data_IF_351713081396
#
_entry.id   IF_351713081396
#
_cell.length_a   1.000
_cell.length_b   1.000
_cell.length_c   1.000
_cell.angle_alpha   90.00
_cell.angle_beta   90.00
_cell.angle_gamma   90.00
#
_symmetry.space_group_name_H-M   'P 1'
#
loop_
_entity.id
_entity.type
_entity.pdbx_description
1 polymer ?
#
# COMPACT_ATOMS: atom_id res chain seq x y z
N UNK A 1 11.75 21.21 -25.70
CA UNK A 1 10.63 21.67 -26.65
C UNK A 1 9.59 21.31 -25.09
N UNK A 2 10.15 20.81 -24.16
CA UNK A 2 8.65 20.48 -23.22
C UNK A 2 9.07 22.14 -21.91
N UNK A 3 10.55 22.42 -21.89
CA UNK A 3 10.46 23.33 -20.85
C UNK A 3 9.77 24.62 -21.30
N UNK A 4 10.09 25.03 -22.84
CA UNK A 4 9.27 25.74 -23.69
C UNK A 4 8.19 26.09 -23.58
N UNK A 5 7.37 25.28 -23.17
CA UNK A 5 6.01 25.37 -22.74
C UNK A 5 5.43 25.44 -21.56
N UNK A 6 6.08 24.73 -20.84
CA UNK A 6 5.85 25.26 -19.29
C UNK A 6 6.09 26.96 -19.24
N UNK A 7 7.08 27.40 -19.20
CA UNK A 7 8.05 28.54 -19.22
C UNK A 7 6.60 29.46 -20.23
N UNK A 8 6.10 29.39 -21.32
CA UNK A 8 4.47 30.29 -21.96
C UNK A 8 3.73 29.75 -21.31
N UNK A 9 3.45 28.28 -20.75
CA UNK A 9 1.99 28.75 -20.19
C UNK A 9 1.87 29.67 -18.66
N UNK A 10 3.37 29.34 -17.64
CA UNK A 10 3.79 30.07 -16.73
C UNK A 10 3.67 32.09 -16.98
N UNK A 11 3.96 32.40 -18.14
CA UNK A 11 4.44 33.46 -18.97
C UNK A 11 3.05 34.09 -19.50
N UNK A 12 1.76 32.70 -19.42
CA UNK A 12 0.04 33.10 -19.83
C UNK A 12 -0.76 33.25 -18.63
N UNK A 13 0.02 33.43 -17.65
CA UNK A 13 -0.33 33.50 -16.19
C UNK A 13 -1.29 31.80 -15.65
N UNK A 14 -0.57 30.69 -16.12
CA UNK A 14 -1.08 28.82 -16.07
C UNK A 14 -0.35 29.09 -14.77
N UNK A 15 -0.58 28.55 -13.80
CA UNK A 15 -0.02 28.00 -13.12
C UNK A 15 -0.17 26.01 -13.48
N UNK A 16 1.61 25.39 -13.17
CA UNK A 16 1.04 24.23 -13.57
C UNK A 16 1.77 23.63 -11.96
N UNK A 17 0.55 22.74 -12.14
CA UNK A 17 1.37 21.77 -10.20
C UNK A 17 1.41 20.10 -10.85
N UNK A 18 2.83 19.65 -10.54
CA UNK A 18 3.28 18.55 -11.10
C UNK A 18 3.93 17.59 -9.67
N UNK A 19 3.11 16.73 -9.46
CA UNK A 19 3.80 15.37 -8.47
C UNK A 19 5.83 15.63 -8.47
N UNK A 20 5.98 15.68 -7.59
CA UNK A 20 7.64 15.54 -7.21
C UNK A 20 8.30 14.18 -8.15
N UNK A 21 7.27 12.86 -7.90
CA UNK A 21 8.18 11.67 -8.34
C UNK A 21 8.19 10.98 -7.24
N UNK A 22 8.52 9.36 -7.24
CA UNK A 22 8.32 8.86 -6.35
C UNK A 22 9.56 8.07 -6.50
N UNK A 23 10.46 8.95 -6.61
CA UNK A 23 12.05 8.80 -7.09
C UNK A 23 13.12 9.06 -5.93
N UNK A 24 12.33 8.88 -4.02
CA UNK A 24 13.75 9.30 -3.80
C UNK A 24 14.57 9.14 -3.11
N UNK A 25 14.93 7.51 -3.37
CA UNK A 25 16.36 6.60 -3.64
C UNK A 25 16.80 6.65 -5.00
N UNK A 26 16.04 6.84 -6.10
CA UNK A 26 17.09 6.83 -7.13
C UNK A 26 17.52 7.75 -7.65
N UNK A 27 18.42 9.01 -6.40
CA UNK A 27 18.72 9.49 -7.02
C UNK A 27 20.33 9.35 -7.38
N UNK A 28 21.48 10.09 -7.44
CA UNK A 28 22.14 10.30 -8.35
C UNK A 28 23.64 9.16 -7.82
N UNK A 29 24.26 8.02 -7.95
CA UNK A 29 25.00 6.76 -7.24
C UNK A 29 23.57 5.60 -6.90
N UNK A 30 22.46 6.17 -6.79
CA UNK A 30 21.94 4.65 -7.09
C UNK A 30 21.25 3.85 -7.69
N UNK A 31 21.85 2.88 -8.10
CA UNK A 31 22.23 1.59 -8.84
C UNK A 31 21.37 0.91 -8.84
N UNK A 32 20.74 0.51 -7.50
CA UNK A 32 19.60 -0.39 -7.44
C UNK A 32 18.04 -0.03 -7.85
N UNK A 33 17.64 1.02 -8.12
CA UNK A 33 16.28 1.31 -8.62
C UNK A 33 15.52 1.51 -7.62
N UNK A 34 15.93 1.19 -6.26
CA UNK A 34 14.53 0.74 -5.07
C UNK A 34 15.07 1.77 -4.24
N UNK A 35 13.59 2.19 -3.98
CA UNK A 35 13.73 3.14 -2.06
C UNK A 35 14.63 2.80 -1.73
N UNK A 36 16.28 3.13 -1.40
CA UNK A 36 16.81 2.60 -0.43
C UNK A 36 16.42 3.46 1.07
N UNK A 37 16.78 3.23 2.39
CA UNK A 37 15.76 3.81 3.47
C UNK A 37 16.59 5.01 3.53
N UNK A 38 16.51 6.21 3.18
CA UNK A 38 17.01 7.75 3.38
C UNK A 38 18.40 7.49 2.83
N UNK A 39 18.68 8.43 1.68
CA UNK A 39 19.69 8.97 1.55
C UNK A 39 20.02 10.08 2.43
N UNK A 40 21.42 10.30 3.15
CA UNK A 40 21.78 11.19 3.56
C UNK A 40 22.37 12.50 3.40
N UNK A 41 21.74 12.64 2.08
CA UNK A 41 21.76 13.71 1.59
C UNK A 41 20.71 14.08 1.02
N UNK A 42 19.67 14.91 1.16
CA UNK A 42 17.98 14.57 -0.05
C UNK A 42 18.68 15.16 -1.21
N UNK A 43 19.65 16.01 -1.43
CA UNK A 43 19.89 16.87 -2.81
C UNK A 43 20.34 15.95 -3.95
N UNK A 44 20.94 14.66 -3.46
CA UNK A 44 21.40 13.58 -4.49
C UNK A 44 19.67 13.32 -4.76
N UNK A 45 18.50 13.23 -4.41
CA UNK A 45 17.02 12.76 -5.08
C UNK A 45 16.89 13.54 -5.91
N UNK A 46 16.46 13.01 -7.38
CA UNK A 46 15.87 13.81 -8.77
C UNK A 46 14.34 14.27 -8.69
N UNK A 47 13.93 15.17 -8.88
CA UNK A 47 12.69 15.67 -9.41
C UNK A 47 12.40 14.69 -10.42
N UNK A 48 10.86 14.24 -10.80
CA UNK A 48 10.49 13.59 -12.14
C UNK A 48 10.06 14.36 -12.81
N UNK A 49 10.02 14.60 -14.37
CA UNK A 49 9.41 15.32 -14.98
C UNK A 49 7.99 15.39 -15.30
N UNK A 50 7.54 16.26 -15.27
CA UNK A 50 7.66 17.65 -15.49
C UNK A 50 8.09 18.33 -14.40
N UNK A 51 8.00 17.94 -12.78
CA UNK A 51 8.49 19.39 -11.71
C UNK A 51 9.54 19.48 -11.92
N UNK A 52 10.63 19.02 -12.36
CA UNK A 52 11.98 19.33 -12.59
C UNK A 52 11.96 20.27 -13.04
N UNK A 53 11.12 21.06 -14.17
CA UNK A 53 11.47 22.09 -14.57
C UNK A 53 11.24 23.49 -13.86
N UNK A 54 11.93 24.78 -13.82
CA UNK A 54 11.61 25.75 -13.32
C UNK A 54 10.39 26.66 -13.50
N UNK A 55 9.54 26.47 -14.47
CA UNK A 55 8.43 27.04 -14.48
C UNK A 55 6.94 25.83 -14.46
N UNK A 56 7.32 24.80 -13.40
CA UNK A 56 6.82 24.10 -12.79
C UNK A 56 6.35 23.71 -11.04
N UNK A 57 5.61 24.02 -10.83
CA UNK A 57 5.67 23.78 -9.08
C UNK A 57 5.53 22.31 -8.87
N UNK A 58 6.59 21.68 -8.26
CA UNK A 58 6.63 20.83 -7.81
C UNK A 58 6.10 20.19 -6.60
N UNK A 59 5.43 19.40 -6.28
CA UNK A 59 4.42 19.08 -5.16
C UNK A 59 4.85 17.83 -4.69
N UNK A 60 5.30 17.77 -3.55
CA UNK A 60 6.54 16.51 -2.97
C UNK A 60 4.44 15.78 -2.07
N UNK A 61 5.07 14.29 -1.96
CA UNK A 61 4.09 14.36 -0.81
C UNK A 61 4.48 13.74 0.75
N UNK A 62 3.15 14.58 1.35
CA UNK A 62 3.42 14.27 3.12
C UNK A 62 2.70 13.41 3.30
N UNK A 63 2.63 13.17 4.61
CA UNK A 63 1.90 12.20 5.43
C UNK A 63 0.79 13.35 5.84
N UNK A 64 -0.01 12.84 6.35
CA UNK A 64 -1.31 14.07 6.43
C UNK A 64 -1.64 13.45 8.12
N UNK A 65 -1.26 12.47 8.60
CA UNK A 65 -1.55 12.37 9.81
C UNK A 65 -3.36 11.54 9.72
N UNK A 66 -3.36 10.77 9.07
CA UNK A 66 -4.69 10.37 8.75
C UNK A 66 -4.90 8.83 9.64
N UNK A 67 -5.70 8.76 10.74
CA UNK A 67 -5.87 7.61 11.58
C UNK A 67 -6.53 6.20 10.51
N UNK A 68 -5.71 5.08 11.12
CA UNK A 68 -6.26 3.91 10.32
C UNK A 68 -7.29 3.11 10.86
N UNK A 69 -7.69 2.42 10.16
CA UNK A 69 -8.39 1.09 10.48
C UNK A 69 -7.82 0.49 11.55
N UNK A 70 -8.18 -0.76 12.27
CA UNK A 70 -7.33 -1.19 13.60
C UNK A 70 -7.90 -2.28 13.49
N UNK A 71 -6.87 -3.76 13.68
CA UNK A 71 -7.39 -4.76 14.65
C UNK A 71 -6.33 -5.49 15.23
N UNK A 72 -7.07 -6.21 16.42
CA UNK A 72 -5.61 -6.70 17.13
C UNK A 72 -5.01 -7.98 16.79
N UNK A 73 -3.68 -8.32 16.88
CA UNK A 73 -3.01 -9.27 16.12
C UNK A 73 -1.91 -9.37 16.85
N UNK A 74 -1.21 -10.33 17.17
CA UNK A 74 -0.15 -10.78 18.13
C UNK A 74 0.18 -10.14 19.02
N UNK A 75 -0.64 -9.71 20.06
CA UNK A 75 -0.39 -8.41 21.32
C UNK A 75 -0.69 -7.65 20.96
N UNK A 76 -0.86 -6.54 19.40
CA UNK A 76 -0.65 -5.58 19.20
C UNK A 76 -1.65 -5.04 18.07
N UNK A 77 -2.07 -3.93 17.99
CA UNK A 77 -3.05 -3.18 17.03
C UNK A 77 -1.77 -2.95 15.79
N UNK A 78 -2.94 -3.67 14.80
CA UNK A 78 -2.12 -3.70 13.30
C UNK A 78 -3.06 -2.69 12.48
N UNK A 79 -2.75 -1.43 11.93
CA UNK A 79 -3.43 -0.84 11.43
C UNK A 79 -3.43 -1.40 9.73
N UNK A 80 -4.79 -0.89 8.98
CA UNK A 80 -4.88 -1.71 7.66
C UNK A 80 -5.14 -0.71 6.84
N UNK A 81 -5.17 -1.04 5.66
CA UNK A 81 -5.94 0.07 4.35
C UNK A 81 -7.07 -0.85 3.67
N UNK A 82 -8.29 -0.63 3.90
CA UNK A 82 -9.28 -1.15 3.05
C UNK A 82 -8.92 -0.57 1.67
N UNK A 83 -9.15 -2.18 0.84
CA UNK A 83 -9.38 -2.14 -0.97
C UNK A 83 -10.08 -0.75 -1.45
N UNK A 84 -10.35 -0.45 -2.33
CA UNK A 84 -11.28 0.65 -3.14
C UNK A 84 -11.51 0.13 -4.50
N UNK A 85 -12.81 0.01 -4.85
CA UNK A 85 -13.09 -0.08 -6.35
C UNK A 85 -12.69 1.02 -6.79
N UNK A 86 -12.21 0.50 -8.38
CA UNK A 86 -12.18 1.30 -9.47
C UNK A 86 -13.39 2.22 -9.82
N UNK A 87 -13.51 3.29 -10.35
CA UNK A 87 -14.73 3.83 -10.49
C UNK A 87 -15.67 3.03 -11.25
N UNK A 88 -17.25 3.33 -10.25
CA UNK A 88 -18.30 2.31 -10.72
C UNK A 88 -18.09 0.71 -10.24
N UNK A 89 -17.00 0.72 -9.87
CA UNK A 89 -16.88 -0.56 -8.69
C UNK A 89 -17.11 -0.62 -7.48
N UNK A 90 -17.24 -1.61 -6.78
CA UNK A 90 -17.44 -1.99 -5.58
C UNK A 90 -16.53 -2.99 -4.97
N UNK A 91 -16.36 -2.50 -3.64
CA UNK A 91 -14.82 -3.64 -2.91
C UNK A 91 -15.75 -3.50 -1.03
N UNK A 92 -15.76 -4.94 -1.01
CA UNK A 92 -16.50 -5.28 0.52
C UNK A 92 -14.99 -4.25 1.52
N UNK A 93 -15.51 -3.62 2.50
CA UNK A 93 -14.59 -3.09 3.50
C UNK A 93 -14.18 -4.67 5.01
N UNK A 94 -12.93 -4.64 5.21
CA UNK A 94 -12.80 -5.36 6.18
C UNK A 94 -13.69 -4.88 7.35
N UNK A 95 -14.21 -3.64 7.83
CA UNK A 95 -14.92 -2.86 8.85
C UNK A 95 -16.46 -3.92 8.37
N UNK A 96 -17.02 -4.42 7.29
CA UNK A 96 -18.37 -4.83 7.34
C UNK A 96 -17.81 -6.18 7.77
N UNK A 97 -16.87 -6.95 8.09
CA UNK A 97 -17.10 -8.05 8.94
C UNK A 97 -17.24 -7.70 10.24
N UNK A 98 -18.17 -8.71 10.56
CA UNK A 98 -18.70 -8.87 12.16
C UNK A 98 -17.56 -8.73 13.15
N UNK A 99 -17.51 -7.55 14.36
CA UNK A 99 -16.30 -7.85 15.04
C UNK A 99 -16.42 -9.30 16.28
N UNK A 100 -15.07 -9.68 16.14
CA UNK A 100 -14.75 -11.12 16.60
C UNK A 100 -13.70 -11.92 16.35
N UNK A 101 -13.30 -12.57 16.85
CA UNK A 101 -11.87 -13.49 16.17
C UNK A 101 -11.98 -14.38 15.37
N UNK A 102 -11.04 -14.11 14.65
CA UNK A 102 -10.62 -15.16 13.00
C UNK A 102 -9.27 -15.17 12.94
N UNK A 103 -9.29 -17.07 12.83
CA UNK A 103 -8.25 -17.34 12.28
C UNK A 103 -7.61 -16.80 10.68
N UNK A 104 -6.33 -15.99 10.88
CA UNK A 104 -5.70 -16.53 9.88
C UNK A 104 -4.51 -17.19 8.99
N UNK A 105 -4.95 -17.43 7.81
CA UNK A 105 -4.02 -18.32 7.01
C UNK A 105 -3.09 -18.23 5.95
N UNK A 106 -1.84 -18.54 5.72
CA UNK A 106 -0.81 -17.74 4.88
C UNK A 106 -1.03 -18.66 3.74
N UNK A 107 -0.92 -18.02 2.32
CA UNK A 107 -1.73 -18.53 0.77
C UNK A 107 0.22 -18.01 -0.06
N UNK A 108 1.19 -17.71 0.51
CA UNK A 108 2.25 -17.13 -0.05
C UNK A 108 2.05 -15.85 -1.03
N UNK A 109 1.92 -16.38 -2.47
CA UNK A 109 1.54 -14.59 -3.33
C UNK A 109 0.28 -15.07 -4.00
N UNK A 110 -0.88 -15.61 -3.26
CA UNK A 110 -1.95 -16.19 -3.69
C UNK A 110 -2.23 -16.20 -5.12
N UNK A 111 -1.28 -16.81 -5.64
CA UNK A 111 -1.47 -17.99 -7.28
C UNK A 111 -2.22 -18.66 -6.99
N UNK A 112 -2.81 -19.61 -8.36
CA UNK A 112 -3.60 -20.45 -8.84
C UNK A 112 -3.11 -21.63 -7.79
N UNK A 113 -1.58 -21.85 -7.57
CA UNK A 113 -0.95 -22.90 -7.35
C UNK A 113 -1.12 -22.96 -5.52
N UNK A 114 -0.89 -21.57 -5.14
CA UNK A 114 -1.32 -21.22 -3.51
C UNK A 114 -2.91 -21.39 -2.87
N UNK A 115 -4.16 -21.03 -4.11
CA UNK A 115 -5.39 -21.28 -4.31
C UNK A 115 -5.26 -22.64 -4.43
N UNK A 116 -4.80 -23.64 -5.00
CA UNK A 116 -5.36 -25.12 -4.88
C UNK A 116 -4.60 -25.56 -4.26
N UNK A 117 -3.21 -25.11 -3.10
CA UNK A 117 -3.51 -25.67 -1.72
C UNK A 117 -3.91 -25.22 -0.88
N UNK A 118 -4.73 -24.20 -0.50
CA UNK A 118 -5.41 -23.75 0.55
C UNK A 118 -7.01 -24.84 0.51
N UNK A 119 -7.26 -24.69 -0.91
CA UNK A 119 -8.63 -25.80 -1.13
C UNK A 119 -8.36 -27.09 -0.67
N UNK A 120 -7.57 -27.81 -1.06
CA UNK A 120 -6.48 -29.00 -0.14
C UNK A 120 -6.33 -29.02 1.01
N UNK A 121 -6.27 -27.67 1.54
CA UNK A 121 -5.50 -27.93 2.86
C UNK A 121 -7.17 -27.49 3.80
N UNK A 122 -8.37 -26.80 3.47
CA UNK A 122 -9.35 -26.78 3.87
C UNK A 122 -10.57 -26.91 2.99
N UNK A 123 -10.56 -28.32 2.99
CA UNK A 123 -12.06 -28.43 2.28
C UNK A 123 -13.09 -28.38 2.39
N UNK A 124 -13.32 -27.70 3.52
CA UNK A 124 -14.40 -27.26 4.65
C UNK A 124 -14.90 -26.35 4.23
N UNK A 125 -13.73 -25.21 3.31
CA UNK A 125 -14.17 -23.89 2.80
C UNK A 125 -13.46 -23.36 4.16
N UNK A 126 -13.09 -21.44 3.70
CA UNK A 126 -12.64 -20.55 4.10
C UNK A 126 -13.50 -19.32 5.20
N UNK A 127 -14.59 -19.88 4.80
CA UNK A 127 -15.85 -19.07 5.35
C UNK A 127 -15.47 -18.27 6.71
N UNK A 128 -14.72 -18.79 7.81
CA UNK A 128 -14.62 -18.47 9.17
C UNK A 128 -12.84 -18.22 9.39
N UNK A 129 -12.25 -18.15 7.85
CA UNK A 129 -10.44 -17.73 7.97
C UNK A 129 -10.33 -16.37 7.01
N UNK A 130 -9.14 -15.72 7.66
CA UNK A 130 -9.00 -14.41 6.91
C UNK A 130 -7.36 -15.06 5.88
N UNK A 131 -7.66 -15.03 4.91
CA UNK A 131 -6.35 -15.54 3.68
C UNK A 131 -5.16 -14.30 4.01
N UNK A 132 -4.04 -14.21 4.27
CA UNK A 132 -3.01 -13.70 4.34
C UNK A 132 -2.04 -13.53 2.59
N UNK A 133 -1.54 -13.13 2.07
CA UNK A 133 -1.29 -12.89 1.01
C UNK A 133 -0.04 -11.83 0.64
N UNK A 134 1.34 -12.54 0.37
CA UNK A 134 2.13 -11.44 0.01
C UNK A 134 1.85 -10.91 -1.27
N UNK A 135 2.57 -9.11 -1.04
CA UNK A 135 2.77 -8.36 -2.47
C UNK A 135 3.64 -8.89 -3.69
N UNK A 136 3.93 -8.35 -4.42
CA UNK A 136 4.64 -9.17 -5.44
C UNK A 136 4.28 -9.95 -6.03
N UNK A 137 5.25 -10.37 -7.40
CA UNK A 137 5.02 -11.50 -8.17
C UNK A 137 3.45 -11.26 -9.03
N UNK A 138 2.19 -11.19 -8.74
CA UNK A 138 1.63 -11.39 -8.99
C UNK A 138 0.85 -9.78 -8.72
N UNK A 139 0.08 -9.27 -9.81
CA UNK A 139 -1.00 -7.88 -9.60
C UNK A 139 -1.96 -8.35 -8.22
N UNK A 140 -2.85 -7.07 -7.75
CA UNK A 140 -3.73 -7.39 -6.58
C UNK A 140 -5.02 -7.71 -7.20
N UNK A 141 -5.29 -7.51 -8.55
CA UNK A 141 -6.65 -8.27 -9.19
C UNK A 141 -6.39 -9.77 -9.27
N UNK A 142 -5.01 -10.32 -9.64
CA UNK A 142 -5.02 -11.48 -10.32
C UNK A 142 -4.86 -12.59 -8.63
N UNK A 143 -4.35 -11.78 -7.43
CA UNK A 143 -4.20 -12.90 -6.00
C UNK A 143 -5.69 -12.51 -5.78
N UNK A 144 -6.68 -11.70 -6.10
CA UNK A 144 -7.77 -11.67 -5.36
C UNK A 144 -9.11 -12.55 -6.70
N UNK A 145 -8.42 -12.40 -7.66
CA UNK A 145 -9.27 -13.38 -8.90
C UNK A 145 -8.95 -15.04 -8.27
N UNK A 146 -7.73 -15.31 -7.51
CA UNK A 146 -7.20 -16.75 -7.50
C UNK A 146 -8.12 -17.13 -6.09
N UNK A 147 -7.86 -16.29 -5.08
CA UNK A 147 -8.26 -17.02 -3.48
C UNK A 147 -9.68 -16.63 -3.61
N UNK A 148 -10.63 -15.06 -3.71
CA UNK A 148 -11.73 -14.87 -3.36
C UNK A 148 -12.88 -15.73 -3.50
N UNK A 149 -12.59 -16.99 -5.21
CA UNK A 149 -13.34 -18.10 -5.08
C UNK A 149 -13.89 -18.87 -3.98
N UNK A 150 -12.56 -19.17 -3.40
CA UNK A 150 -12.77 -20.22 -2.32
C UNK A 150 -13.31 -19.51 -0.72
N UNK A 151 -14.05 -18.26 -0.74
CA UNK A 151 -14.82 -17.28 -0.15
C UNK A 151 -14.43 -17.56 0.88
N UNK A 152 -13.03 -17.00 1.37
CA UNK A 152 -12.78 -16.70 3.02
C UNK A 152 -13.27 -15.46 3.62
N UNK A 153 -13.43 -15.43 4.84
CA UNK A 153 -14.10 -14.09 5.11
C UNK A 153 -13.51 -12.95 5.24
N UNK A 154 -12.20 -12.77 4.54
CA UNK A 154 -11.26 -11.51 4.34
C UNK A 154 -10.30 -11.87 3.38
N UNK A 155 -9.76 -11.16 2.64
CA UNK A 155 -8.34 -10.99 2.42
C UNK A 155 -7.00 -10.56 2.66
N UNK A 156 -6.16 -10.44 2.97
CA UNK A 156 -4.99 -9.45 3.39
C UNK A 156 -4.17 -9.66 2.93
N UNK A 157 -3.78 -8.11 1.84
CA UNK A 157 -2.14 -8.45 1.56
C UNK A 157 -1.24 -7.82 2.02
N UNK A 158 -0.21 -8.32 2.35
CA UNK A 158 0.98 -8.10 2.94
C UNK A 158 1.84 -7.05 2.35
N UNK A 159 2.62 -5.64 2.52
CA UNK A 159 3.85 -5.42 2.16
C UNK A 159 4.77 -6.49 1.92
N UNK A 160 5.59 -6.43 0.83
CA UNK A 160 7.16 -6.99 0.69
C UNK A 160 8.05 -6.37 0.77
N UNK A 161 7.57 -4.70 0.85
CA UNK A 161 8.52 -3.98 1.21
C UNK A 161 8.44 -3.59 2.75
N UNK A 162 10.36 -3.35 3.16
CA UNK A 162 10.16 -2.74 4.58
C UNK A 162 9.52 -1.47 4.81
N UNK A 163 9.01 -1.22 5.74
CA UNK A 163 8.38 0.03 6.10
C UNK A 163 6.94 -0.04 7.12
N UNK A 164 6.49 0.70 7.58
CA UNK A 164 5.13 0.84 8.07
C UNK A 164 3.72 1.29 6.99
N UNK A 165 4.69 1.61 5.86
CA UNK A 165 3.42 2.17 4.56
C UNK A 165 2.08 1.30 4.44
N UNK A 166 1.41 1.68 3.84
CA UNK A 166 -0.34 0.88 3.73
C UNK A 166 -0.58 1.51 2.43
N UNK A 167 -0.79 0.81 1.50
CA UNK A 167 -0.94 0.84 0.10
C UNK A 167 -2.83 0.77 -0.09
N UNK A 168 -3.12 1.64 -0.95
CA UNK A 168 -4.49 1.42 -1.28
C UNK A 168 -4.18 0.43 -2.52
N UNK A 169 -5.53 -0.94 -2.83
CA UNK A 169 -5.54 -1.42 -3.57
C UNK A 169 -6.71 -0.94 -4.21
N UNK A 170 -6.55 -0.52 -5.64
CA UNK A 170 -8.13 -0.47 -6.23
C UNK A 170 -8.04 -1.75 -6.96
N UNK A 171 -9.19 -1.85 -6.98
CA UNK A 171 -9.59 -3.47 -7.29
C UNK A 171 -11.14 -3.68 -7.88
N UNK A 172 -11.19 -4.51 -9.34
CA UNK A 172 -12.69 -4.60 -9.66
C UNK A 172 -13.53 -5.25 -8.48
N UNK A 173 -14.72 -4.89 -8.97
CA UNK A 173 -15.69 -5.43 -8.02
C UNK A 173 -15.58 -7.15 -6.91
N UNK A 174 -15.71 -6.74 -6.19
CA UNK A 174 -15.05 -8.04 -5.49
C UNK A 174 -15.99 -7.72 -4.12
N UNK A 175 -17.23 -8.95 -3.61
CA UNK A 175 -17.58 -9.17 -2.75
C UNK A 175 -17.13 -9.83 -1.31
N UNK A 176 -15.76 -10.22 -1.50
CA UNK A 176 -14.83 -10.63 -0.19
C UNK A 176 -13.89 -9.62 0.22
N UNK A 177 -14.34 -9.26 1.93
CA UNK A 177 -13.62 -8.21 2.12
C UNK A 177 -12.07 -7.76 1.83
N UNK A 178 -10.92 -7.05 1.73
CA UNK A 178 -9.82 -7.10 1.23
C UNK A 178 -9.14 -5.75 2.00
N UNK A 179 -7.90 -6.01 2.43
CA UNK A 179 -7.19 -4.99 3.10
C UNK A 179 -5.75 -5.35 3.15
N UNK A 180 -4.97 -3.97 2.71
CA UNK A 180 -3.72 -4.25 3.28
C UNK A 180 -3.02 -3.90 4.60
N UNK A 181 -2.15 -4.50 4.75
CA UNK A 181 -1.27 -4.54 6.22
C UNK A 181 0.35 -3.98 5.90
N UNK A 182 0.85 -3.57 7.12
CA UNK A 182 2.32 -3.31 6.57
C UNK A 182 3.16 -4.72 6.48
N UNK A 183 4.28 -4.70 6.38
CA UNK A 183 5.71 -6.32 6.09
C UNK A 183 5.60 -6.37 7.92
N UNK A 184 5.79 -5.31 8.45
CA UNK A 184 6.17 -5.51 9.75
C UNK A 184 5.16 -5.94 11.07
N UNK A 185 3.93 -5.39 10.29
CA UNK A 185 2.81 -5.43 11.28
C UNK A 185 2.52 -7.37 10.81
N UNK A 186 2.76 -8.14 9.31
CA UNK A 186 2.44 -9.20 9.02
C UNK A 186 3.70 -10.13 9.42
N UNK A 187 5.46 -10.06 9.39
CA UNK A 187 5.81 -10.65 10.39
C UNK A 187 6.07 -10.73 11.41
N UNK A 188 5.11 -9.79 12.44
CA UNK A 188 4.55 -10.05 13.71
C UNK A 188 3.86 -11.46 13.70
N UNK A 189 2.51 -11.35 13.10
CA UNK A 189 1.56 -12.32 13.15
C UNK A 189 1.97 -13.43 11.83
N UNK A 190 3.00 -13.50 11.26
CA UNK A 190 3.26 -14.61 10.94
C UNK A 190 4.29 -15.65 12.43
N UNK A 191 4.86 -14.42 12.85
CA UNK A 191 5.56 -15.37 13.99
C UNK A 191 5.15 -15.89 15.03
N UNK A 192 3.98 -15.34 15.20
CA UNK A 192 3.02 -15.64 16.49
C UNK A 192 2.63 -17.04 16.35
N UNK A 193 2.16 -17.55 17.77
CA UNK A 193 2.06 -18.93 17.88
C UNK A 193 0.72 -19.09 18.08
N UNK A 194 -0.10 -17.90 18.00
CA UNK A 194 -1.71 -18.17 17.51
C UNK A 194 -1.88 -17.00 16.33
N UNK A 195 -2.74 -18.13 15.38
CA UNK A 195 -3.39 -17.45 14.25
C UNK A 195 -4.15 -17.08 13.95
N UNK A 196 -4.32 -15.61 15.21
CA UNK A 196 -5.64 -15.37 15.36
C UNK A 196 -5.87 -13.68 15.46
N UNK A 197 -7.15 -13.43 14.60
CA UNK A 197 -7.11 -11.64 14.75
C UNK A 197 -8.18 -11.38 15.29
N UNK A 198 -8.23 -10.11 16.16
CA UNK A 198 -10.03 -9.56 16.56
C UNK A 198 -10.16 -8.98 15.81
N UNK A 199 -11.29 -8.70 15.63
CA UNK A 199 -11.84 -7.39 14.55
C UNK A 199 -12.43 -6.42 16.06
N UNK A 200 -12.71 -4.91 16.21
CA UNK A 200 -13.28 -4.22 17.19
C UNK A 200 -13.64 -3.33 16.23
N UNK A 201 -15.46 -2.82 16.31
CA UNK A 201 -16.05 -2.06 15.67
C UNK A 201 -15.52 -0.28 16.10
N UNK A 202 -15.34 0.41 15.20
CA UNK A 202 -14.04 1.17 14.85
C UNK A 202 -13.06 1.44 15.43
N UNK A 203 -12.38 0.39 15.67
CA UNK A 203 -11.31 0.45 16.35
C UNK A 203 -10.22 1.59 14.97
N UNK A 204 -9.78 2.19 15.57
CA UNK A 204 -8.78 2.90 14.41
C UNK A 204 -7.23 3.32 15.39
N UNK A 205 -6.20 3.64 14.48
CA UNK A 205 -5.08 3.64 15.22
C UNK A 205 -4.57 5.17 14.68
N UNK A 206 -4.29 6.25 15.79
CA UNK A 206 -3.82 7.56 15.26
C UNK A 206 -2.07 7.41 14.90
N UNK A 207 -1.99 8.43 13.75
CA UNK A 207 -0.72 8.36 13.26
C UNK A 207 0.20 8.78 14.21
N UNK A 208 1.88 8.36 14.55
CA UNK A 208 2.65 8.18 15.29
C UNK A 208 3.62 9.69 15.31
N UNK A 209 3.12 10.02 13.70
CA UNK A 209 4.11 11.60 13.21
C UNK A 209 2.58 11.71 12.08
N UNK A 210 3.00 12.88 11.98
CA UNK A 210 2.30 13.74 10.92
C UNK A 210 2.99 14.95 10.36
N UNK A 211 3.04 15.24 9.03
CA UNK A 211 3.16 16.09 8.32
C UNK A 211 4.86 16.08 8.67
N UNK A 212 5.26 14.68 7.99
CA UNK A 212 6.66 14.14 7.38
C UNK A 212 6.45 14.00 5.91
N UNK A 213 7.40 14.68 5.11
CA UNK A 213 7.58 13.80 3.76
C UNK A 213 7.57 12.21 3.80
N UNK A 214 6.51 11.61 3.02
CA UNK A 214 6.71 10.03 2.44
C UNK A 214 7.99 9.91 2.04
N UNK A 215 7.79 8.60 2.53
CA UNK A 215 9.72 8.21 2.34
C UNK A 215 9.77 7.72 0.68
N UNK A 216 8.50 7.29 0.11
CA UNK A 216 8.61 7.52 -1.56
C UNK A 216 9.02 8.80 -2.16
N UNK A 217 8.50 10.04 -1.95
CA UNK A 217 8.06 10.97 -2.34
C UNK A 217 9.36 11.71 -3.00
N UNK A 218 9.96 12.14 -4.33
CA UNK A 218 11.00 12.71 -4.76
C UNK A 218 11.21 13.93 -3.64
N UNK A 219 12.52 14.26 -3.50
CA UNK A 219 13.10 15.40 -3.05
C UNK A 219 14.29 16.04 -4.10
N UNK A 220 14.61 17.13 -3.73
CA UNK A 220 15.92 17.15 -4.19
C UNK A 220 15.42 18.96 -5.15
N UNK A 221 16.72 19.31 -5.90
CA UNK A 221 16.82 20.25 -6.60
C UNK A 221 16.47 19.62 -7.77
N UNK A 222 16.21 21.15 -8.65
CA UNK A 222 16.33 20.86 -10.46
C UNK A 222 17.59 20.50 -11.03
N UNK A 223 17.79 19.90 -11.82
CA UNK A 223 18.97 19.42 -12.55
C UNK A 223 20.01 20.48 -13.24
N UNK A 224 19.01 22.05 -12.88
CA UNK A 224 20.07 22.65 -13.15
C UNK A 224 20.69 23.87 -12.29
N UNK A 225 20.45 23.21 -10.88
CA UNK A 225 21.03 24.09 -10.16
C UNK A 225 23.05 24.24 -10.50
#
# INVERSE_FOLDING_TARGET
>A
VYASVYKNLRDAGVSVNAAAGNEYSAGYGNLSGKNEPYASDPDTSVLCEPASYPSVVAVASVENGTSYSAFSAAGRDVAYQSARGFEGESVASLGDLAPGDYEYVEAGFGSAVDAAALAATYPEGLADKIVMVSRGTLDFQEKFDNIAPLKPAAILVYDNEPGDALLIMNLSTLDVPAAFISQASAQAMLAAADHHLTLVEGKVLEPTSSYWMNDFSSWGVSPDL
#
